data_IF_592521782717
#
_entry.id   IF_592521782717
#
_cell.length_a   1.000
_cell.length_b   1.000
_cell.length_c   1.000
_cell.angle_alpha   90.00
_cell.angle_beta   90.00
_cell.angle_gamma   90.00
#
_symmetry.space_group_name_H-M   'P 1'
#
loop_
_entity.id
_entity.type
_entity.pdbx_description
1 polymer ?
#
# COMPACT_ATOMS: atom_id res chain seq x y z
N UNK A 1 -24.08 5.49 -7.70
CA UNK A 1 -23.43 5.04 -6.92
C UNK A 1 -22.20 3.99 -6.62
N UNK A 2 -22.25 2.36 -7.29
CA UNK A 2 -21.23 1.62 -7.04
C UNK A 2 -19.89 2.36 -8.06
N UNK A 3 -20.26 3.57 -8.53
CA UNK A 3 -19.11 3.98 -9.81
C UNK A 3 -18.35 4.46 -8.85
N UNK A 4 -18.81 5.28 -7.64
CA UNK A 4 -18.13 6.35 -6.83
C UNK A 4 -17.18 5.78 -5.99
N UNK A 5 -18.16 4.50 -5.59
CA UNK A 5 -17.41 3.43 -4.42
C UNK A 5 -16.10 2.95 -5.14
N UNK A 6 -16.19 2.35 -6.14
CA UNK A 6 -14.97 1.69 -7.32
C UNK A 6 -13.69 3.11 -7.43
N UNK A 7 -14.11 4.08 -7.32
CA UNK A 7 -13.03 5.28 -8.01
C UNK A 7 -12.24 5.51 -6.34
N UNK A 8 -12.98 5.47 -5.26
CA UNK A 8 -12.75 5.90 -3.61
C UNK A 8 -11.89 4.97 -3.43
N UNK A 9 -12.40 3.38 -4.23
CA UNK A 9 -11.97 2.01 -3.67
C UNK A 9 -10.41 2.31 -4.25
N UNK A 10 -10.05 2.09 -5.79
CA UNK A 10 -9.13 2.44 -6.56
C UNK A 10 -7.97 4.03 -6.24
N UNK A 11 -8.45 4.40 -5.63
CA UNK A 11 -7.94 6.23 -5.26
C UNK A 11 -7.10 5.47 -3.84
N UNK A 12 -7.71 4.97 -2.71
CA UNK A 12 -7.11 4.75 -1.81
C UNK A 12 -6.35 3.37 -1.70
N UNK A 13 -6.72 2.14 -2.63
CA UNK A 13 -5.49 1.17 -3.00
C UNK A 13 -4.26 1.70 -3.54
N UNK A 14 -3.87 2.60 -4.47
CA UNK A 14 -3.14 3.50 -4.97
C UNK A 14 -2.28 4.30 -4.22
N UNK A 15 -3.25 5.20 -3.03
CA UNK A 15 -2.32 5.88 -2.10
C UNK A 15 -1.35 4.85 -1.46
N UNK A 16 -1.95 4.41 -0.75
CA UNK A 16 -1.40 3.26 0.08
C UNK A 16 -0.52 2.25 -0.38
N UNK A 17 -0.23 1.93 -1.63
CA UNK A 17 0.78 1.37 -2.35
C UNK A 17 2.16 2.17 -2.67
N UNK A 18 1.64 3.37 -3.36
CA UNK A 18 2.73 4.09 -3.42
C UNK A 18 3.55 5.08 -2.20
N UNK A 19 2.55 5.14 -0.98
CA UNK A 19 2.70 5.25 0.11
C UNK A 19 3.75 4.49 1.30
N UNK A 20 3.22 2.95 1.28
CA UNK A 20 4.62 1.84 1.68
C UNK A 20 5.38 1.91 0.63
N UNK A 21 5.43 2.11 -0.46
CA UNK A 21 6.51 1.99 -1.29
C UNK A 21 7.67 2.96 -1.14
N UNK A 22 7.61 4.16 -0.99
CA UNK A 22 8.73 5.08 -0.78
C UNK A 22 9.05 4.87 0.61
N UNK A 23 8.18 4.12 1.93
CA UNK A 23 8.11 4.33 2.95
C UNK A 23 9.29 2.99 3.31
N UNK A 24 8.85 2.03 2.71
CA UNK A 24 9.69 0.92 2.83
C UNK A 24 11.70 1.12 2.78
N UNK A 25 11.91 1.80 1.60
CA UNK A 25 13.77 1.62 1.71
C UNK A 25 13.94 2.87 2.93
N UNK A 26 13.32 3.83 3.08
CA UNK A 26 13.67 4.52 4.04
C UNK A 26 13.79 3.79 5.64
N UNK A 27 12.33 2.96 5.69
CA UNK A 27 12.32 1.59 7.21
C UNK A 27 14.12 0.78 6.74
N UNK A 28 14.39 0.54 5.95
CA UNK A 28 15.49 -0.99 6.03
C UNK A 28 16.24 -0.21 6.27
N UNK A 29 16.87 1.34 5.52
CA UNK A 29 18.08 1.98 5.96
C UNK A 29 18.02 2.79 7.16
N UNK A 30 17.13 3.42 8.01
CA UNK A 30 16.93 3.88 9.39
C UNK A 30 16.83 2.93 10.09
N UNK A 31 16.27 1.35 9.73
CA UNK A 31 15.88 0.31 11.13
C UNK A 31 14.45 0.78 11.80
N UNK A 32 14.09 1.85 11.75
CA UNK A 32 12.91 1.63 12.81
C UNK A 32 12.01 3.01 12.17
N UNK A 33 10.86 3.44 12.16
CA UNK A 33 10.06 4.35 12.07
C UNK A 33 9.62 4.57 13.17
N UNK A 34 10.83 5.46 13.94
CA UNK A 34 10.36 6.12 15.25
C UNK A 34 11.26 7.93 15.59
N UNK A 35 10.35 8.81 15.78
CA UNK A 35 11.33 10.05 16.30
C UNK A 35 12.40 9.36 17.26
N UNK A 36 13.85 10.34 16.51
CA UNK A 36 14.69 9.77 17.74
C UNK A 36 14.57 10.74 18.37
N UNK A 37 14.38 9.99 19.96
CA UNK A 37 14.10 11.11 21.06
C UNK A 37 15.38 11.68 21.19
N UNK A 38 15.99 13.03 20.94
CA UNK A 38 17.18 13.61 21.29
C UNK A 38 17.41 14.02 22.74
N UNK A 39 17.19 12.70 23.68
CA UNK A 39 17.49 13.01 24.83
C UNK A 39 18.91 12.94 25.10
N UNK A 40 19.78 14.37 25.38
CA UNK A 40 20.96 14.68 26.21
C UNK A 40 21.73 14.14 24.95
N UNK A 41 22.65 15.07 24.54
CA UNK A 41 24.05 15.71 23.94
C UNK A 41 25.00 14.86 24.80
N UNK A 42 25.98 13.96 24.02
CA UNK A 42 27.43 14.42 23.98
C UNK A 42 28.04 14.41 23.42
N UNK A 43 28.80 15.32 22.73
CA UNK A 43 30.31 15.74 21.75
C UNK A 43 29.84 14.76 19.95
N UNK A 44 30.10 16.04 19.67
CA UNK A 44 30.62 15.98 17.79
C UNK A 44 30.32 16.52 16.65
N UNK A 45 30.86 17.94 17.05
CA UNK A 45 30.66 19.27 16.27
C UNK A 45 29.28 19.40 15.13
N UNK A 46 28.60 19.80 15.55
CA UNK A 46 27.49 20.80 14.78
C UNK A 46 28.10 21.64 13.91
N UNK A 47 28.10 21.59 13.25
CA UNK A 47 28.56 22.47 11.25
C UNK A 47 26.90 22.35 10.83
N UNK A 48 25.64 23.21 11.13
CA UNK A 48 24.68 23.29 10.76
C UNK A 48 24.91 24.71 9.54
N UNK A 49 24.42 23.69 8.16
CA UNK A 49 24.18 24.80 7.24
C UNK A 49 23.21 24.04 6.29
N UNK A 50 22.39 24.91 6.24
CA UNK A 50 20.63 24.55 5.80
C UNK A 50 21.34 24.62 4.13
N UNK A 51 20.80 23.43 3.81
CA UNK A 51 20.09 22.76 2.17
C UNK A 51 19.42 21.11 2.75
N UNK A 52 18.10 20.98 2.93
CA UNK A 52 17.69 19.81 1.87
C UNK A 52 18.59 18.89 1.00
N UNK A 53 19.10 18.05 2.07
CA UNK A 53 19.83 17.28 0.61
C UNK A 53 20.20 15.73 1.55
N UNK A 54 19.31 15.18 1.16
CA UNK A 54 19.49 13.52 1.68
C UNK A 54 20.65 13.43 1.86
N UNK A 55 21.26 12.98 3.18
CA UNK A 55 22.82 12.46 2.65
C UNK A 55 22.47 11.08 1.94
N UNK A 56 24.03 10.99 1.00
CA UNK A 56 24.52 10.22 -0.16
C UNK A 56 24.52 8.82 1.43
N UNK A 57 23.76 8.19 1.74
CA UNK A 57 24.30 7.05 2.18
C UNK A 57 23.92 5.34 1.51
N UNK A 58 25.70 5.30 1.59
CA UNK A 58 26.04 4.26 0.53
C UNK A 58 25.04 2.82 1.27
N UNK A 59 24.70 2.61 -0.37
CA UNK A 59 23.26 1.18 0.47
C UNK A 59 23.95 0.30 0.21
N UNK A 60 24.37 -0.25 1.71
CA UNK A 60 25.01 -1.47 2.28
C UNK A 60 24.20 -2.68 0.94
N UNK A 61 25.11 -3.57 0.76
CA UNK A 61 25.23 -5.15 0.29
C UNK A 61 23.28 -5.71 0.89
N UNK A 62 23.74 -5.83 2.42
CA UNK A 62 22.48 -6.23 3.33
C UNK A 62 21.10 -5.40 2.51
N UNK A 63 21.20 -3.72 2.98
CA UNK A 63 19.99 -3.65 2.61
C UNK A 63 19.30 -3.68 1.07
N UNK A 64 20.33 -4.51 -0.03
CA UNK A 64 20.18 -4.79 -1.12
C UNK A 64 19.44 -6.20 -1.25
N UNK A 65 20.17 -7.34 -0.37
CA UNK A 65 19.36 -8.37 0.23
C UNK A 65 17.72 -8.20 0.53
N UNK A 66 17.69 -7.45 1.60
CA UNK A 66 16.20 -6.88 2.21
C UNK A 66 15.40 -6.47 0.96
N UNK A 67 15.47 -5.75 0.13
CA UNK A 67 15.09 -4.84 -1.07
C UNK A 67 14.47 -6.03 -1.79
N UNK A 68 15.24 -6.55 -2.45
CA UNK A 68 14.98 -8.01 -2.96
C UNK A 68 14.34 -8.98 -2.25
N UNK A 69 14.61 -9.16 -1.18
CA UNK A 69 13.49 -10.18 -0.70
C UNK A 69 12.00 -9.96 -0.47
N UNK A 70 12.26 -8.60 -0.23
CA UNK A 70 10.76 -8.22 -0.38
C UNK A 70 10.07 -7.89 -2.07
N UNK A 71 10.62 -7.51 -2.83
CA UNK A 71 10.01 -7.71 -4.60
C UNK A 71 9.80 -9.35 -4.75
N UNK A 72 10.72 -10.30 -4.18
CA UNK A 72 10.36 -11.74 -4.16
C UNK A 72 9.04 -12.20 -3.60
N UNK A 73 8.98 -11.00 -2.44
CA UNK A 73 7.47 -11.69 -1.69
C UNK A 73 6.02 -11.24 -2.52
N UNK A 74 6.21 -10.67 -3.82
CA UNK A 74 5.03 -10.23 -4.73
C UNK A 74 4.62 -11.47 -5.77
N UNK A 75 5.49 -12.00 -5.82
CA UNK A 75 4.87 -13.62 -6.18
C UNK A 75 4.18 -14.75 -5.59
N UNK A 76 4.68 -14.46 -4.61
CA UNK A 76 4.40 -15.90 -3.90
C UNK A 76 3.16 -15.33 -2.79
N UNK A 77 3.13 -13.70 -2.39
CA UNK A 77 1.62 -13.54 -1.89
C UNK A 77 0.65 -13.17 -3.15
N UNK A 78 0.88 -12.92 -4.06
CA UNK A 78 -0.48 -13.12 -4.74
C UNK A 78 -1.01 -14.51 -5.12
N UNK A 79 0.44 -15.52 -5.69
CA UNK A 79 -0.43 -16.93 -5.67
C UNK A 79 -0.73 -17.23 -4.33
N UNK A 80 -0.74 -17.32 -3.04
CA UNK A 80 -1.18 -17.53 -1.45
C UNK A 80 -2.67 -16.37 -2.07
N UNK A 81 -3.14 -15.06 -2.31
CA UNK A 81 -3.98 -14.66 -2.17
C UNK A 81 -5.01 -15.26 -3.34
N UNK A 82 -4.50 -15.17 -4.38
CA UNK A 82 -5.27 -15.79 -5.38
C UNK A 82 -5.91 -17.45 -4.98
N UNK A 83 -5.17 -18.07 -4.22
CA UNK A 83 -5.94 -19.54 -4.02
C UNK A 83 -7.06 -18.94 -2.32
N UNK A 84 -6.63 -18.19 -1.83
CA UNK A 84 -7.59 -17.72 -0.76
C UNK A 84 -8.96 -17.47 -1.71
N UNK A 85 -8.39 -16.40 -2.79
CA UNK A 85 -9.85 -15.90 -3.46
C UNK A 85 -10.77 -16.79 -4.22
N UNK A 86 -9.82 -17.69 -4.71
CA UNK A 86 -10.75 -18.55 -5.36
C UNK A 86 -11.87 -19.25 -4.29
N UNK A 87 -11.41 -19.65 -3.08
CA UNK A 87 -11.65 -20.65 -1.80
C UNK A 87 -12.96 -19.46 -1.47
N UNK A 88 -12.54 -18.09 -1.48
CA UNK A 88 -13.53 -17.24 -0.42
C UNK A 88 -14.68 -16.36 -1.81
N UNK A 89 -15.40 -15.97 -1.39
CA UNK A 89 -16.59 -14.88 -2.46
C UNK A 89 -15.16 -13.43 -2.35
N UNK A 90 -15.06 -13.17 -3.60
CA UNK A 90 -14.16 -12.14 -3.87
C UNK A 90 -14.49 -10.72 -3.16
N UNK A 91 -15.75 -10.58 -2.92
CA UNK A 91 -15.74 -9.29 -2.15
C UNK A 91 -15.30 -9.62 -0.80
N UNK A 92 -15.75 -10.62 -0.04
CA UNK A 92 -15.25 -11.07 1.58
C UNK A 92 -13.73 -10.73 1.37
N UNK A 93 -13.35 -11.65 0.30
CA UNK A 93 -11.51 -11.62 0.23
C UNK A 93 -10.84 -10.09 0.29
N UNK A 94 -11.41 -9.13 -0.90
CA UNK A 94 -11.15 -8.07 -1.00
C UNK A 94 -11.23 -6.91 0.89
N UNK A 95 -12.46 -7.16 1.09
CA UNK A 95 -12.61 -6.14 2.58
C UNK A 95 -11.37 -7.08 3.38
N UNK A 96 -11.25 -8.30 4.02
CA UNK A 96 -10.78 -8.56 4.87
C UNK A 96 -9.58 -8.90 4.34
N UNK A 97 -8.77 -8.90 3.11
CA UNK A 97 -7.43 -8.44 3.35
C UNK A 97 -7.02 -6.77 3.26
N UNK A 98 -7.73 -5.60 2.79
CA UNK A 98 -8.09 -4.63 3.16
C UNK A 98 -7.17 -4.11 4.53
N UNK A 99 -8.38 -4.94 5.63
CA UNK A 99 -8.52 -4.76 6.84
C UNK A 99 -7.02 -5.44 7.49
N UNK A 100 -6.95 -6.74 7.27
CA UNK A 100 -5.38 -7.29 7.66
C UNK A 100 -4.11 -6.32 7.25
N UNK A 101 -4.05 -6.11 6.02
CA UNK A 101 -3.33 -5.57 5.73
C UNK A 101 -2.98 -4.05 6.43
N UNK A 102 -4.27 -3.23 7.13
CA UNK A 102 -4.26 -1.96 7.37
C UNK A 102 -3.97 -1.78 9.29
N UNK A 103 -4.14 -3.42 9.39
CA UNK A 103 -3.71 -3.88 10.81
C UNK A 103 -1.97 -4.21 10.54
N UNK A 104 -1.57 -5.01 9.71
CA UNK A 104 0.04 -4.82 9.61
C UNK A 104 0.30 -3.27 9.42
N UNK A 105 0.04 -2.54 8.50
CA UNK A 105 0.69 -1.30 8.68
C UNK A 105 0.00 -0.29 10.51
N UNK A 106 -0.26 -0.66 11.10
CA UNK A 106 -0.60 -0.11 12.20
C UNK A 106 0.34 -0.86 13.15
N UNK A 107 0.58 -1.85 12.91
CA UNK A 107 1.75 -2.93 13.76
C UNK A 107 3.12 -2.27 13.18
N UNK A 108 3.40 -1.90 12.13
CA UNK A 108 5.18 -1.47 11.91
C UNK A 108 4.85 -0.14 12.34
N UNK A 109 4.01 0.37 13.66
CA UNK A 109 4.32 1.76 14.38
C UNK A 109 4.88 1.06 15.50
N UNK A 110 4.84 -0.12 15.97
CA UNK A 110 5.54 -0.82 17.18
C UNK A 110 6.97 -0.89 17.11
N UNK A 111 7.66 -0.31 17.58
CA UNK A 111 8.87 -0.48 18.14
C UNK A 111 9.51 -2.07 18.14
N UNK A 112 9.59 -2.64 17.00
CA UNK A 112 10.13 -4.23 17.26
C UNK A 112 11.75 -4.46 16.68
N UNK A 113 11.91 -5.67 16.73
CA UNK A 113 13.47 -6.04 16.05
C UNK A 113 13.08 -6.28 14.31
N UNK A 114 14.29 -6.05 13.90
CA UNK A 114 14.85 -5.84 12.59
C UNK A 114 14.29 -6.62 11.63
N UNK A 115 14.66 -7.79 12.07
CA UNK A 115 13.93 -9.64 11.37
C UNK A 115 12.59 -9.43 11.15
N UNK A 116 11.75 -8.79 12.66
CA UNK A 116 10.37 -9.16 12.47
C UNK A 116 9.68 -7.40 11.41
N UNK A 117 10.20 -6.91 11.36
CA UNK A 117 9.45 -6.02 10.77
C UNK A 117 9.84 -6.13 9.04
N UNK A 118 10.67 -6.49 8.89
CA UNK A 118 10.87 -7.49 7.09
C UNK A 118 10.26 -8.36 7.15
N UNK A 119 9.48 -9.49 7.79
CA UNK A 119 8.58 -10.33 7.51
C UNK A 119 7.07 -9.36 7.31
N UNK A 120 6.95 -8.42 7.85
CA UNK A 120 5.35 -7.73 7.98
C UNK A 120 5.58 -6.89 7.15
N UNK A 121 7.05 -6.22 6.32
CA UNK A 121 7.25 -5.24 5.36
C UNK A 121 6.57 -6.45 4.34
N UNK A 122 7.34 -7.32 4.06
CA UNK A 122 7.27 -8.37 3.07
C UNK A 122 5.57 -8.97 3.10
N UNK A 123 5.03 -9.72 3.93
CA UNK A 123 3.78 -9.56 4.01
C UNK A 123 2.58 -8.49 3.21
N UNK A 124 3.13 -7.01 3.93
CA UNK A 124 2.58 -5.85 3.59
C UNK A 124 2.28 -5.63 1.99
N UNK A 125 3.69 -6.05 1.55
CA UNK A 125 3.84 -5.87 -0.39
C UNK A 125 3.43 -7.29 -0.52
N UNK A 126 2.92 -8.21 -0.21
CA UNK A 126 2.43 -9.27 -0.81
C UNK A 126 0.66 -9.01 -1.14
N UNK A 127 0.37 -8.39 0.18
CA UNK A 127 -1.12 -8.09 0.28
C UNK A 127 -1.47 -6.63 -0.76
N UNK A 128 -0.39 -5.79 -0.63
CA UNK A 128 -0.99 -4.57 -1.37
C UNK A 128 -0.61 -5.25 -3.09
N UNK A 129 0.38 -6.05 -3.53
CA UNK A 129 0.19 -6.31 -5.10
C UNK A 129 -1.49 -6.99 -4.88
N UNK A 130 -1.56 -7.83 -4.09
CA UNK A 130 -2.87 -8.84 -4.25
C UNK A 130 -4.41 -7.83 -4.66
N UNK A 131 -4.07 -6.94 -3.39
CA UNK A 131 -5.05 -6.17 -3.39
C UNK A 131 -5.58 -4.94 -4.40
N UNK A 132 -4.49 -4.62 -5.22
CA UNK A 132 -4.30 -3.86 -6.42
C UNK A 132 -4.90 -4.64 -7.27
N UNK A 133 -4.90 -5.81 -7.87
CA UNK A 133 -4.84 -6.77 -8.62
C UNK A 133 -6.38 -7.09 -8.51
N UNK A 134 -6.85 -7.33 -7.72
CA UNK A 134 -8.52 -7.57 -7.51
C UNK A 134 -9.19 -6.38 -7.65
N UNK A 135 -9.10 -5.29 -7.07
CA UNK A 135 -10.08 -4.01 -7.44
C UNK A 135 -9.65 -3.68 -9.25
N UNK A 136 -8.51 -3.54 -9.44
CA UNK A 136 -8.35 -3.46 -11.04
C UNK A 136 -9.80 -4.70 -12.00
N UNK A 137 -9.40 -6.06 -11.45
CA UNK A 137 -10.27 -7.15 -12.15
C UNK A 137 -12.22 -7.08 -11.43
N UNK A 138 -12.36 -6.35 -10.19
CA UNK A 138 -13.81 -6.22 -9.71
C UNK A 138 -14.11 -4.87 -10.97
N UNK A 139 -13.17 -3.72 -11.08
CA UNK A 139 -13.73 -2.99 -12.14
C UNK A 139 -13.68 -3.27 -13.05
N UNK A 140 -13.13 -4.05 -13.72
CA UNK A 140 -13.40 -4.84 -15.17
C UNK A 140 -14.96 -5.84 -15.69
N UNK A 141 -14.93 -6.15 -14.25
CA UNK A 141 -16.21 -7.06 -14.20
C UNK A 141 -17.30 -5.91 -14.20
N UNK A 142 -17.39 -5.10 -13.35
CA UNK A 142 -18.52 -3.87 -13.28
C UNK A 142 -19.07 -3.07 -14.40
N UNK A 143 -17.81 -3.04 -15.31
CA UNK A 143 -17.86 -2.16 -16.66
C UNK A 143 -17.95 -3.17 -17.76
N UNK A 144 -18.83 -2.65 -18.61
CA UNK A 144 -19.59 -3.64 -19.50
C UNK A 144 -18.51 -3.21 -20.70
N UNK A 145 -18.17 -4.20 -21.96
CA UNK A 145 -17.15 -3.90 -23.13
C UNK A 145 -17.17 -2.74 -23.54
N UNK A 146 -17.83 -1.64 -23.70
CA UNK A 146 -17.77 -0.67 -24.17
C UNK A 146 -17.19 0.79 -23.24
N UNK A 147 -17.25 0.49 -22.04
CA UNK A 147 -16.47 1.26 -20.62
C UNK A 147 -15.73 0.73 -20.08
N UNK A 148 -15.37 -0.76 -20.60
CA UNK A 148 -13.86 -1.73 -20.08
C UNK A 148 -12.41 -0.32 -20.19
N UNK A 149 -12.58 0.24 -21.22
CA UNK A 149 -11.27 1.72 -21.54
C UNK A 149 -10.92 2.61 -20.34
N UNK A 150 -12.46 3.20 -20.24
CA UNK A 150 -12.47 4.28 -18.98
C UNK A 150 -11.78 3.89 -17.88
N UNK A 151 -12.69 2.52 -17.26
CA UNK A 151 -12.23 1.93 -16.03
C UNK A 151 -10.45 1.72 -15.87
N UNK A 152 -9.56 1.13 -17.51
CA UNK A 152 -8.19 1.22 -17.37
C UNK A 152 -7.43 2.36 -17.27
N UNK A 153 -8.28 3.34 -18.03
CA UNK A 153 -8.02 4.59 -18.01
C UNK A 153 -7.80 5.28 -16.97
N UNK A 154 -9.19 5.59 -15.86
CA UNK A 154 -9.07 5.59 -14.66
C UNK A 154 -7.94 5.59 -13.56
N UNK A 155 -8.01 4.04 -13.55
CA UNK A 155 -6.69 3.14 -12.91
C UNK A 155 -5.31 3.82 -13.35
N UNK A 156 -5.40 4.42 -14.29
CA UNK A 156 -3.81 4.63 -14.76
C UNK A 156 -3.64 6.07 -14.25
N UNK A 157 -4.45 6.53 -14.35
CA UNK A 157 -4.89 8.14 -14.11
C UNK A 157 -4.34 8.33 -12.59
N UNK A 158 -5.07 7.54 -11.62
CA UNK A 158 -4.77 7.48 -9.91
C UNK A 158 -3.30 6.71 -9.58
N UNK A 159 -3.14 5.88 -10.34
CA UNK A 159 -1.60 5.43 -10.18
C UNK A 159 -0.55 6.50 -10.30
N UNK A 160 -0.49 7.37 -11.42
CA UNK A 160 -0.35 8.70 -11.94
C UNK A 160 -0.18 9.61 -10.74
N UNK A 161 -1.49 9.93 -10.42
CA UNK A 161 -1.49 11.20 -9.29
C UNK A 161 -1.13 10.56 -7.80
N UNK A 162 -1.08 9.22 -7.34
CA UNK A 162 -0.39 8.66 -6.43
C UNK A 162 1.15 8.51 -6.50
N UNK A 163 1.37 8.53 -7.55
CA UNK A 163 2.91 8.61 -7.84
C UNK A 163 3.38 10.25 -7.44
N UNK A 164 3.09 11.35 -8.01
CA UNK A 164 3.20 12.78 -7.65
C UNK A 164 2.96 12.68 -6.12
N UNK A 165 2.32 12.54 -5.49
CA UNK A 165 1.37 12.42 -4.32
C UNK A 165 2.61 11.20 -3.57
N UNK A 166 3.67 10.41 -4.01
CA UNK A 166 4.65 10.18 -3.23
C UNK A 166 6.10 10.84 -2.59
N UNK A 167 6.35 11.68 -3.66
CA UNK A 167 8.03 12.24 -3.28
C UNK A 167 7.11 13.16 -2.06
N UNK A 168 6.01 13.57 -1.77
CA UNK A 168 5.41 14.62 -1.00
C UNK A 168 5.26 13.81 0.06
N UNK A 169 4.63 12.52 0.04
CA UNK A 169 4.33 11.48 1.04
C UNK A 169 5.47 11.48 1.76
N UNK A 170 6.60 11.09 1.30
CA UNK A 170 7.50 11.08 1.51
C UNK A 170 8.95 12.37 2.13
N UNK A 171 8.62 12.85 1.85
CA UNK A 171 8.97 14.10 2.10
C UNK A 171 8.68 14.96 3.23
N UNK A 172 7.73 14.88 3.69
CA UNK A 172 6.89 16.03 4.26
C UNK A 172 6.71 15.11 5.52
N UNK A 173 5.89 13.65 5.10
CA UNK A 173 5.16 13.36 6.44
C UNK A 173 6.47 12.22 7.38
N UNK A 174 7.51 11.82 6.47
CA UNK A 174 8.30 10.98 7.30
C UNK A 174 8.80 11.68 8.48
N UNK A 175 9.81 13.11 8.15
CA UNK A 175 10.50 13.85 8.28
C UNK A 175 9.64 14.43 9.99
N UNK A 176 8.23 15.21 9.66
CA UNK A 176 7.59 15.70 10.57
C UNK A 176 7.09 15.19 11.81
N UNK A 177 6.50 13.79 11.42
CA UNK A 177 5.89 12.46 12.26
C UNK A 177 5.22 11.43 11.53
N UNK A 178 6.40 10.66 11.83
CA UNK A 178 5.80 9.61 10.89
C UNK A 178 4.60 8.33 11.13
N UNK A 179 4.41 8.52 12.58
CA UNK A 179 3.41 7.58 12.94
C UNK A 179 2.19 8.19 12.75
N UNK A 180 2.15 10.01 12.43
CA UNK A 180 0.50 10.29 11.30
C UNK A 180 0.79 10.11 10.02
N UNK A 181 1.97 9.72 9.83
CA UNK A 181 1.85 8.91 8.40
C UNK A 181 1.49 7.77 8.30
N UNK A 182 1.57 6.86 8.51
CA UNK A 182 1.16 5.46 8.73
C UNK A 182 0.22 5.28 8.69
N UNK A 183 -0.52 6.25 10.33
CA UNK A 183 -1.62 6.27 10.92
C UNK A 183 -2.93 6.63 9.65
N UNK A 184 -2.31 7.70 8.99
CA UNK A 184 -3.36 8.35 7.78
C UNK A 184 -3.35 7.20 6.37
N UNK A 185 -2.48 6.38 6.43
CA UNK A 185 -2.40 5.45 5.11
C UNK A 185 -2.98 4.30 5.44
N UNK A 186 -2.80 3.71 6.82
CA UNK A 186 -3.45 2.65 7.43
C UNK A 186 -5.04 3.04 7.43
N UNK A 187 -5.30 4.19 8.02
CA UNK A 187 -7.08 4.63 8.18
C UNK A 187 -7.86 4.35 6.81
N UNK A 188 -7.08 5.30 5.56
CA UNK A 188 -7.45 5.13 4.22
C UNK A 188 -7.74 3.63 3.99
N UNK A 189 -6.90 2.13 4.24
CA UNK A 189 -7.40 1.17 3.92
C UNK A 189 -7.93 0.66 4.17
N UNK A 190 -8.32 0.59 5.75
CA UNK A 190 -9.41 -0.16 6.75
C UNK A 190 -10.60 0.69 6.11
N UNK A 191 -10.97 1.99 5.78
CA UNK A 191 -12.16 2.66 5.09
C UNK A 191 -12.22 2.25 3.82
N UNK A 192 -11.20 1.84 3.21
CA UNK A 192 -11.66 0.85 1.26
C UNK A 192 -12.42 -0.40 2.02
N UNK A 193 -11.84 -1.24 3.36
CA UNK A 193 -12.04 -2.12 3.52
C UNK A 193 -13.39 -2.27 4.10
N UNK A 194 -14.17 -1.29 4.56
CA UNK A 194 -15.49 -1.14 4.67
C UNK A 194 -15.98 -0.45 3.34
N UNK A 195 -15.74 -0.01 2.62
CA UNK A 195 -16.76 0.38 1.47
C UNK A 195 -16.51 -0.74 0.54
N UNK A 196 -15.27 -1.34 0.57
CA UNK A 196 -15.33 -2.79 0.09
C UNK A 196 -16.49 -4.22 0.54
N UNK A 197 -16.99 -3.97 1.84
CA UNK A 197 -18.00 -4.60 2.54
C UNK A 197 -19.52 -3.67 2.29
N UNK A 198 -19.66 -2.59 2.31
CA UNK A 198 -21.04 -2.01 1.71
C UNK A 198 -21.28 -2.41 0.48
N UNK A 199 -20.08 -2.63 -0.67
CA UNK A 199 -20.44 -2.84 -1.95
C UNK A 199 -21.69 -4.30 -2.35
N UNK A 200 -23.02 -3.52 -2.72
CA UNK A 200 -23.88 -4.94 -2.98
C UNK A 200 -23.37 -5.76 -4.04
N UNK A 201 -22.76 -5.80 -5.01
CA UNK A 201 -22.44 -6.78 -6.10
C UNK A 201 -21.85 -7.77 -5.27
N UNK A 202 -21.82 -8.92 -5.33
CA UNK A 202 -21.58 -10.36 -5.38
C UNK A 202 -21.11 -10.81 -6.81
N UNK A 203 -19.58 -10.21 -7.23
CA UNK A 203 -19.26 -11.02 -8.55
C UNK A 203 -19.29 -12.14 -8.95
N UNK A 204 -19.50 -13.36 -7.84
CA UNK A 204 -19.46 -14.28 -8.22
C UNK A 204 -20.35 -15.23 -8.45
N UNK A 205 -20.27 -15.14 -9.70
CA UNK A 205 -21.57 -15.78 -11.02
C UNK A 205 -22.38 -15.09 -11.84
N UNK A 206 -22.15 -13.66 -11.86
CA UNK A 206 -22.63 -13.35 -13.11
C UNK A 206 -21.46 -12.97 -14.04
N UNK A 207 -21.69 -14.30 -15.04
CA UNK A 207 -21.74 -14.23 -16.23
C UNK A 207 -22.27 -13.14 -16.97
N UNK A 208 -21.57 -12.63 -18.03
CA UNK A 208 -21.73 -11.57 -18.58
C UNK A 208 -23.10 -11.91 -19.41
N UNK A 209 -24.62 -11.67 -19.01
CA UNK A 209 -25.64 -11.48 -19.97
C UNK A 209 -25.07 -10.39 -21.11
N UNK A 210 -25.09 -10.83 -22.07
CA UNK A 210 -24.92 -9.85 -23.39
C UNK A 210 -26.48 -9.38 -23.07
N UNK A 211 -26.55 -7.90 -22.38
CA UNK A 211 -27.93 -7.39 -23.06
C UNK A 211 -27.71 -6.43 -24.38
N UNK A 212 -27.88 -7.48 -25.29
CA UNK A 212 -28.09 -6.98 -27.03
C UNK A 212 -29.70 -5.94 -26.52
N UNK A 213 -29.54 -5.25 -26.68
CA UNK A 213 -30.57 -4.19 -27.09
C UNK A 213 -30.65 -2.55 -27.49
#
# INVERSE_FOLDING_TARGET
>A
MATLLLWYLGWATYLVVYGASFITPIIIQAGFLGRVENNNQTSGNETESASDVVPCVEFTQENFIDLLWMSCAELPGLLIFTFIAEKWSRKMTLSISCIINGILLLLLLLRTYKSVILIILFAIRGFMVAISRLVFIISLEIYPTTFRSVGLAYHLLFGELAGFVAPYVAQVLVYDQPEAAIGVLSGSIILAGIAAAFLPFETKGVYMKEVAK
#
